data_IF_912658696306
#
_entry.id   IF_912658696306
#
_cell.length_a   1.000
_cell.length_b   1.000
_cell.length_c   1.000
_cell.angle_alpha   90.00
_cell.angle_beta   90.00
_cell.angle_gamma   90.00
#
_symmetry.space_group_name_H-M   'P 1'
#
loop_
_entity.id
_entity.type
_entity.pdbx_description
1 polymer ?
#
# COMPACT_ATOMS: atom_id res chain seq x y z
N UNK A 1 -4.93 7.30 -14.20
CA UNK A 1 -6.14 8.08 -13.83
C UNK A 1 -6.07 9.36 -14.60
N UNK A 2 -7.43 9.98 -15.33
CA UNK A 2 -7.62 11.04 -16.19
C UNK A 2 -8.58 12.02 -15.49
N UNK A 3 -8.09 13.56 -16.13
CA UNK A 3 -9.44 14.54 -15.60
C UNK A 3 -10.73 14.35 -15.68
N UNK A 4 -10.91 13.44 -16.59
CA UNK A 4 -12.32 12.63 -17.34
C UNK A 4 -12.71 11.66 -16.12
N UNK A 5 -11.58 10.95 -15.51
CA UNK A 5 -12.37 9.76 -14.27
C UNK A 5 -12.79 10.42 -13.15
N UNK A 6 -12.50 12.22 -12.92
CA UNK A 6 -13.04 12.83 -11.81
C UNK A 6 -14.43 12.57 -10.83
N UNK A 7 -15.69 12.24 -11.41
CA UNK A 7 -16.80 12.11 -11.25
C UNK A 7 -16.53 10.75 -10.91
N UNK A 8 -15.96 9.73 -11.07
CA UNK A 8 -16.35 8.66 -11.02
C UNK A 8 -14.92 8.30 -9.36
N UNK A 9 -14.13 8.96 -9.63
CA UNK A 9 -12.97 8.86 -8.34
C UNK A 9 -13.59 9.43 -7.14
N UNK A 10 -14.38 10.47 -7.80
CA UNK A 10 -15.23 11.23 -6.24
C UNK A 10 -16.33 10.29 -5.56
N UNK A 11 -16.74 9.40 -6.40
CA UNK A 11 -17.62 8.92 -6.22
C UNK A 11 -17.21 7.31 -5.05
N UNK A 12 -16.18 7.44 -4.91
CA UNK A 12 -14.86 6.35 -4.45
C UNK A 12 -14.04 7.10 -3.42
N UNK A 13 -13.46 7.80 -3.57
CA UNK A 13 -12.84 8.81 -2.52
C UNK A 13 -13.80 9.59 -1.64
N UNK A 14 -14.84 9.79 -2.07
CA UNK A 14 -16.38 10.56 -0.97
C UNK A 14 -16.61 9.56 -0.57
N UNK A 15 -16.96 8.49 -0.61
CA UNK A 15 -17.64 7.28 0.06
C UNK A 15 -17.23 6.64 1.59
N UNK A 16 -17.40 7.35 2.38
CA UNK A 16 -17.34 7.10 3.98
C UNK A 16 -17.09 5.89 4.27
N UNK A 17 -17.39 5.05 4.00
CA UNK A 17 -17.42 3.19 3.94
C UNK A 17 -16.61 2.91 3.13
N UNK A 18 -16.13 3.69 1.79
CA UNK A 18 -14.61 3.23 1.27
C UNK A 18 -13.47 3.30 2.44
N UNK A 19 -13.49 5.02 2.16
CA UNK A 19 -12.71 5.72 2.96
C UNK A 19 -12.51 5.00 4.71
N UNK A 20 -13.13 4.59 5.45
CA UNK A 20 -13.52 4.36 6.85
C UNK A 20 -12.09 3.59 7.26
N UNK A 21 -11.10 3.09 6.67
CA UNK A 21 -9.78 2.17 7.01
C UNK A 21 -8.53 2.83 6.18
N UNK A 22 -8.71 4.16 5.48
CA UNK A 22 -7.68 4.83 5.11
C UNK A 22 -7.00 6.07 6.00
N UNK A 23 -5.95 6.41 6.36
CA UNK A 23 -5.62 7.89 6.54
C UNK A 23 -5.66 8.78 6.27
N UNK A 24 -6.98 9.17 5.33
CA UNK A 24 -7.54 10.78 4.98
C UNK A 24 -8.92 10.38 4.80
N UNK A 25 -9.44 11.59 5.23
CA UNK A 25 -10.80 11.97 5.27
C UNK A 25 -11.42 11.58 4.40
N UNK A 26 -12.96 10.97 4.14
CA UNK A 26 -13.55 11.03 2.77
C UNK A 26 -13.64 12.62 1.68
N UNK A 27 -12.93 12.19 0.64
CA UNK A 27 -13.11 13.24 -0.07
C UNK A 27 -14.55 14.16 0.10
N UNK A 28 -14.34 15.83 0.46
CA UNK A 28 -15.39 16.70 0.29
C UNK A 28 -16.09 17.13 -0.64
N UNK A 29 -15.10 17.28 -1.47
CA UNK A 29 -15.50 18.03 -3.05
C UNK A 29 -14.89 17.16 -4.21
N UNK A 30 -15.84 17.52 -5.38
CA UNK A 30 -14.89 17.07 -6.48
C UNK A 30 -13.44 17.58 -7.17
N UNK A 31 -13.45 19.03 -6.39
CA UNK A 31 -11.79 19.92 -6.39
C UNK A 31 -11.02 18.88 -5.93
N UNK A 32 -11.22 18.23 -4.77
CA UNK A 32 -10.27 17.54 -4.17
C UNK A 32 -9.47 16.56 -4.81
N UNK A 33 -10.86 15.70 -5.38
CA UNK A 33 -10.02 14.72 -6.59
C UNK A 33 -9.14 15.60 -7.74
N UNK A 34 -9.43 16.43 -8.26
CA UNK A 34 -8.85 17.42 -8.87
C UNK A 34 -7.28 17.31 -7.96
N UNK A 35 -7.33 18.12 -6.94
CA UNK A 35 -6.05 18.15 -6.36
C UNK A 35 -4.98 16.63 -6.32
N UNK A 36 -6.13 15.59 -5.77
CA UNK A 36 -5.35 14.41 -5.92
C UNK A 36 -5.03 14.23 -7.27
N UNK A 37 -5.58 14.32 -8.72
CA UNK A 37 -5.13 13.88 -9.59
C UNK A 37 -3.54 14.66 -10.43
N UNK A 38 -3.73 15.97 -9.47
CA UNK A 38 -2.68 16.93 -10.18
C UNK A 38 -1.52 16.02 -9.35
N UNK A 39 -1.20 15.48 -8.01
CA UNK A 39 -0.53 14.97 -7.03
C UNK A 39 -0.39 13.73 -7.79
N UNK A 40 -1.00 12.76 -7.94
CA UNK A 40 -0.34 11.71 -9.08
C UNK A 40 -0.27 11.71 -9.78
N UNK A 41 0.13 13.03 -10.79
CA UNK A 41 0.61 12.99 -11.95
C UNK A 41 2.07 13.77 -11.54
N UNK A 42 2.10 14.44 -10.56
CA UNK A 42 3.42 14.60 -10.14
C UNK A 42 4.36 13.45 -9.45
N UNK A 43 3.90 12.21 -8.73
CA UNK A 43 4.26 11.63 -8.50
C UNK A 43 4.96 10.46 -9.23
N UNK A 44 4.32 10.36 -10.14
CA UNK A 44 4.06 9.33 -11.60
C UNK A 44 5.35 9.99 -11.94
N UNK A 45 5.96 11.42 -12.70
CA UNK A 45 6.43 12.36 -13.49
C UNK A 45 7.96 11.94 -12.38
N UNK A 46 7.95 12.03 -11.30
CA UNK A 46 8.71 11.44 -9.98
C UNK A 46 9.53 10.51 -10.03
N UNK A 47 8.54 8.96 -10.80
CA UNK A 47 8.83 7.97 -10.28
C UNK A 47 8.57 7.45 -8.47
N UNK A 48 7.61 8.06 -7.99
CA UNK A 48 7.66 7.80 -6.45
C UNK A 48 6.16 7.16 -6.46
N UNK A 49 5.26 7.27 -7.19
CA UNK A 49 4.26 6.11 -7.25
C UNK A 49 4.01 5.74 -8.59
N UNK A 50 2.98 4.52 -8.47
CA UNK A 50 2.09 4.36 -9.90
C UNK A 50 0.57 3.99 -9.56
N UNK A 51 -0.02 4.64 -9.98
CA UNK A 51 -1.82 5.06 -9.64
C UNK A 51 -2.24 4.54 -10.96
N UNK A 52 -3.21 3.58 -10.63
CA UNK A 52 -4.18 3.23 -12.06
C UNK A 52 -6.21 3.23 -11.53
N UNK A 53 -6.50 3.52 -12.68
CA UNK A 53 -8.05 3.57 -11.92
C UNK A 53 -8.29 1.55 -12.92
N UNK A 54 -9.14 1.38 -11.63
CA UNK A 54 -9.88 0.24 -12.21
C UNK A 54 -10.77 0.23 -13.35
N UNK A 55 -10.84 -0.13 -14.12
CA UNK A 55 -12.08 0.18 -15.32
C UNK A 55 -12.74 -1.17 -15.58
N UNK A 56 -14.16 -1.52 -15.54
CA UNK A 56 -14.89 -2.75 -15.87
C UNK A 56 -14.80 -2.50 -17.13
N UNK A 57 -14.58 -3.86 -17.77
CA UNK A 57 -14.78 -4.15 -19.20
C UNK A 57 -16.13 -4.06 -19.53
N UNK A 58 -16.45 -3.63 -20.53
CA UNK A 58 -18.01 -3.79 -21.51
C UNK A 58 -18.38 -2.48 -21.16
N UNK A 59 -18.58 -1.78 -19.62
CA UNK A 59 -19.32 -0.37 -19.14
C UNK A 59 -17.96 0.74 -19.60
N UNK A 60 -17.23 0.12 -19.10
CA UNK A 60 -15.80 1.66 -19.19
C UNK A 60 -15.78 2.00 -18.36
N UNK A 61 -16.84 1.96 -17.16
CA UNK A 61 -16.75 2.71 -15.37
C UNK A 61 -15.90 2.57 -14.78
N UNK A 62 -15.18 3.38 -14.48
CA UNK A 62 -13.90 2.83 -13.27
C UNK A 62 -15.01 3.13 -12.10
N UNK A 63 -14.36 1.57 -11.76
CA UNK A 63 -15.05 0.89 -10.53
C UNK A 63 -13.75 0.80 -8.74
N UNK A 64 -12.49 1.19 -9.47
CA UNK A 64 -11.85 0.97 -8.12
C UNK A 64 -11.01 2.34 -8.65
N UNK A 65 -9.51 1.84 -7.89
CA UNK A 65 -7.82 2.30 -7.88
C UNK A 65 -7.00 1.46 -7.48
N UNK A 66 -6.34 0.66 -7.59
CA UNK A 66 -4.66 0.62 -6.91
C UNK A 66 -3.34 0.90 -8.00
N UNK A 67 -2.72 0.66 -6.93
CA UNK A 67 -1.22 1.50 -6.93
C UNK A 67 -0.22 0.81 -6.42
N UNK A 68 0.96 1.82 -6.64
CA UNK A 68 2.19 1.11 -5.73
C UNK A 68 3.02 2.41 -5.54
N UNK A 69 3.30 2.88 -4.10
CA UNK A 69 3.95 4.11 -3.44
C UNK A 69 4.80 3.11 -2.64
N UNK A 70 5.70 4.04 -1.79
CA UNK A 70 6.65 4.31 -1.25
C UNK A 70 7.96 3.20 -1.71
N UNK A 71 7.84 3.56 -2.77
CA UNK A 71 9.30 2.42 -3.41
C UNK A 71 10.75 3.06 -2.57
N UNK A 72 11.26 1.35 -2.37
CA UNK A 72 12.23 1.35 -1.66
C UNK A 72 13.09 0.31 -2.95
N UNK A 73 13.73 0.87 -3.99
CA UNK A 73 13.77 0.71 -5.19
C UNK A 73 15.18 -0.02 -4.63
N UNK A 74 16.19 0.61 -3.68
CA UNK A 74 17.32 -0.44 -3.05
C UNK A 74 17.07 -1.74 -2.57
N UNK A 75 16.00 -1.99 -2.22
CA UNK A 75 15.37 -3.40 -1.34
C UNK A 75 14.89 -3.94 -2.39
N UNK A 76 13.89 -3.53 -3.31
CA UNK A 76 13.10 -4.04 -3.91
C UNK A 76 11.77 -4.33 -3.72
N UNK A 77 11.36 -3.20 -2.94
CA UNK A 77 10.01 -3.26 -2.10
C UNK A 77 9.00 -1.92 -2.71
N UNK A 78 8.20 -2.82 -2.61
CA UNK A 78 6.65 -0.81 -2.72
C UNK A 78 5.82 -1.63 -2.21
N UNK A 79 4.78 -0.41 -1.49
CA UNK A 79 3.22 -0.92 -0.97
C UNK A 79 2.44 -0.49 -2.07
N UNK A 80 1.40 -1.73 -1.96
CA UNK A 80 0.09 -1.65 -2.17
C UNK A 80 -0.87 -1.01 -1.68
N UNK A 81 -1.29 -0.04 -2.56
CA UNK A 81 -2.40 0.52 -2.63
C UNK A 81 -4.16 0.00 -3.20
N UNK A 82 -5.29 0.35 -2.35
CA UNK A 82 -6.45 0.24 -3.65
C UNK A 82 -7.62 0.37 -2.67
N UNK A 83 -8.23 0.68 -3.31
CA UNK A 83 -9.44 1.16 -3.35
C UNK A 83 -10.96 0.68 -3.85
N UNK A 84 -11.98 0.42 -3.72
CA UNK A 84 -12.94 -0.36 -4.42
C UNK A 84 -14.40 0.21 -4.18
N UNK A 85 -15.49 0.81 -5.58
CA UNK A 85 -16.43 1.13 -4.94
C UNK A 85 -17.47 0.33 -4.21
N UNK A 86 -18.15 1.07 -3.53
CA UNK A 86 -18.82 -0.14 -2.37
C UNK A 86 -20.14 -0.97 -3.39
N UNK A 87 -20.16 -0.13 -4.66
CA UNK A 87 -21.66 -1.16 -4.93
C UNK A 87 -21.01 -2.77 -5.89
N UNK A 88 -19.11 -2.40 -6.08
CA UNK A 88 -18.77 -3.83 -6.91
C UNK A 88 -18.21 -4.60 -5.94
N UNK A 89 -18.09 -4.50 -4.32
CA UNK A 89 -17.83 -5.28 -3.34
C UNK A 89 -18.42 -6.74 -3.65
N UNK A 90 -17.36 -7.62 -3.04
CA UNK A 90 -17.45 -8.84 -3.15
C UNK A 90 -17.57 -9.98 -4.69
N UNK A 91 -17.68 -9.05 -6.01
CA UNK A 91 -17.64 -9.42 -6.25
C UNK A 91 -16.19 -10.20 -7.61
N UNK A 92 -14.82 -10.17 -6.55
CA UNK A 92 -13.43 -10.32 -7.27
C UNK A 92 -12.92 -9.40 -8.20
N UNK A 93 -13.71 -8.41 -8.31
CA UNK A 93 -12.56 -7.39 -9.14
C UNK A 93 -11.46 -6.94 -8.48
N UNK A 94 -11.59 -6.67 -7.07
CA UNK A 94 -10.56 -6.29 -6.76
C UNK A 94 -8.86 -7.78 -6.88
N UNK A 95 -9.75 -8.43 -6.52
CA UNK A 95 -8.53 -9.65 -6.41
C UNK A 95 -8.05 -9.72 -7.89
N UNK A 96 -8.70 -9.73 -9.23
CA UNK A 96 -8.37 -9.69 -10.17
C UNK A 96 -6.99 -8.40 -10.55
N UNK A 97 -7.72 -7.50 -10.47
CA UNK A 97 -6.99 -6.20 -10.75
C UNK A 97 -5.32 -6.63 -9.61
N UNK A 98 -5.98 -6.82 -8.44
CA UNK A 98 -4.58 -6.66 -7.58
C UNK A 98 -3.04 -8.45 -7.87
N UNK A 99 -3.96 -9.30 -8.58
CA UNK A 99 -3.00 -10.25 -8.94
C UNK A 99 -1.91 -9.72 -10.78
N UNK A 100 -2.86 -8.86 -10.87
CA UNK A 100 -2.63 -8.33 -12.57
C UNK A 100 -1.27 -7.02 -11.70
N UNK A 101 -1.69 -6.30 -11.01
CA UNK A 101 -0.49 -5.42 -10.63
C UNK A 101 0.75 -6.12 -9.79
N UNK A 102 0.35 -7.09 -8.79
CA UNK A 102 1.35 -8.15 -8.43
C UNK A 102 2.78 -8.76 -9.70
N UNK A 103 1.92 -9.22 -11.17
CA UNK A 103 2.45 -9.54 -11.90
C UNK A 103 3.82 -8.53 -12.25
N UNK A 104 2.88 -7.78 -12.87
CA UNK A 104 3.53 -6.07 -13.26
C UNK A 104 4.59 -5.80 -12.29
N UNK A 105 4.23 -5.89 -11.09
CA UNK A 105 5.68 -5.78 -9.84
C UNK A 105 6.57 -6.75 -10.09
N UNK A 106 6.35 -7.96 -10.17
CA UNK A 106 7.28 -8.86 -10.17
C UNK A 106 7.72 -9.04 -11.72
N UNK A 107 7.56 -8.84 -12.46
CA UNK A 107 7.84 -8.93 -13.95
C UNK A 107 8.41 -7.89 -14.33
N UNK A 108 7.67 -7.05 -14.33
CA UNK A 108 8.32 -5.92 -15.24
C UNK A 108 9.29 -4.70 -14.42
N UNK A 109 8.87 -5.07 -12.80
CA UNK A 109 9.46 -3.79 -11.78
C UNK A 109 10.66 -4.72 -11.50
N UNK A 110 10.66 -5.51 -11.52
CA UNK A 110 11.40 -6.52 -10.64
C UNK A 110 11.41 -6.80 -9.07
N UNK A 111 10.48 -5.71 -8.47
CA UNK A 111 10.38 -6.04 -6.77
C UNK A 111 10.22 -7.13 -6.40
N UNK A 112 10.86 -7.55 -5.58
CA UNK A 112 11.00 -8.52 -4.12
C UNK A 112 9.91 -8.70 -3.42
N UNK A 113 9.16 -7.61 -3.04
CA UNK A 113 8.17 -7.44 -1.90
C UNK A 113 7.72 -6.66 -1.98
N UNK A 114 5.96 -6.86 -1.97
CA UNK A 114 5.12 -6.16 -1.66
C UNK A 114 4.66 -5.96 -0.21
N UNK A 115 4.41 -5.05 0.30
CA UNK A 115 3.40 -4.50 1.20
C UNK A 115 2.08 -4.34 1.20
N UNK A 116 1.54 -4.50 2.44
CA UNK A 116 -0.08 -3.99 2.10
C UNK A 116 0.02 -3.76 3.82
N UNK A 117 -0.33 -2.46 3.66
CA UNK A 117 -1.00 -1.77 5.38
C UNK A 117 -2.29 -1.80 5.11
N UNK A 118 -2.56 -3.07 6.29
CA UNK A 118 -4.20 -3.03 6.58
C UNK A 118 -4.63 -2.95 7.81
N UNK A 119 -5.53 -2.26 8.19
CA UNK A 119 -6.49 -2.19 9.55
C UNK A 119 -6.40 -2.96 10.11
N UNK A 120 -6.56 -3.83 11.22
CA UNK A 120 -6.63 -4.90 12.33
C UNK A 120 -8.35 -5.13 12.02
N UNK A 121 -9.12 -4.16 11.61
CA UNK A 121 -10.51 -4.10 11.59
C UNK A 121 -10.97 -4.71 10.31
N UNK A 122 -10.38 -4.03 9.28
CA UNK A 122 -10.56 -4.26 7.86
C UNK A 122 -10.21 -5.94 7.92
N UNK A 123 -11.45 -6.78 8.22
CA UNK A 123 -11.42 -7.64 7.95
C UNK A 123 -11.12 -8.22 6.72
N UNK A 124 -12.15 -7.72 5.74
CA UNK A 124 -12.36 -7.71 3.82
C UNK A 124 -11.22 -7.48 3.09
N UNK A 125 -9.94 -7.08 3.41
CA UNK A 125 -9.14 -6.48 2.63
C UNK A 125 -7.80 -7.44 3.26
N UNK A 126 -7.73 -7.78 4.73
CA UNK A 126 -7.42 -9.01 5.15
C UNK A 126 -7.24 -10.35 4.62
N UNK A 127 -8.91 -10.72 4.46
CA UNK A 127 -9.17 -11.94 3.53
C UNK A 127 -8.24 -11.82 1.52
N UNK A 128 -8.86 -10.51 1.67
CA UNK A 128 -8.08 -10.38 0.17
C UNK A 128 -7.03 -10.75 0.12
N UNK A 129 -5.62 -10.10 0.67
CA UNK A 129 -4.39 -10.44 0.84
C UNK A 129 -3.67 -11.40 0.77
N UNK A 130 -5.00 -12.18 1.95
CA UNK A 130 -4.15 -13.50 2.04
C UNK A 130 -4.67 -14.62 1.14
N UNK A 131 -5.99 -14.32 0.55
CA UNK A 131 -5.84 -15.14 -0.65
C UNK A 131 -4.96 -14.81 -1.64
N UNK A 132 -4.34 -13.65 -2.33
CA UNK A 132 -3.22 -13.28 -2.42
C UNK A 132 -2.00 -13.98 -2.37
N UNK A 133 -1.68 -14.29 -1.31
CA UNK A 133 -0.81 -15.40 -0.74
C UNK A 133 0.31 -13.88 0.04
N UNK A 134 -0.55 -12.80 0.36
CA UNK A 134 0.21 -11.54 1.20
C UNK A 134 -0.16 -12.94 2.93
N UNK A 135 1.57 -12.44 3.78
CA UNK A 135 1.40 -13.24 4.84
C UNK A 135 1.96 -12.30 5.73
N UNK A 136 0.40 -11.93 6.88
CA UNK A 136 1.36 -11.48 7.91
C UNK A 136 1.74 -11.89 8.91
N UNK A 137 2.88 -10.90 9.27
CA UNK A 137 3.90 -11.02 10.38
C UNK A 137 3.37 -11.66 11.34
N UNK A 138 4.09 -12.81 12.06
CA UNK A 138 3.92 -13.38 12.63
C UNK A 138 3.30 -12.83 14.66
N UNK A 139 4.72 -11.72 14.43
CA UNK A 139 4.58 -10.93 15.67
C UNK A 139 5.15 -9.65 15.30
N UNK A 140 5.52 -8.39 16.13
CA UNK A 140 6.20 -7.70 15.71
C UNK A 140 8.16 -7.95 15.66
N UNK A 141 8.27 -8.66 16.38
CA UNK A 141 9.24 -9.05 16.28
C UNK A 141 9.73 -10.26 15.28
N UNK A 142 8.65 -10.66 15.04
CA UNK A 142 8.99 -11.31 12.87
C UNK A 142 9.41 -10.85 12.10
N UNK A 143 8.64 -8.97 12.47
CA UNK A 143 7.89 -8.12 11.29
C UNK A 143 9.69 -7.46 11.52
N UNK A 144 10.22 -6.90 12.45
CA UNK A 144 11.62 -6.80 12.62
C UNK A 144 13.05 -7.70 12.40
N UNK A 145 12.65 -8.89 12.64
CA UNK A 145 13.89 -9.72 12.15
C UNK A 145 13.73 -9.80 10.55
N UNK A 146 12.23 -9.92 10.08
CA UNK A 146 12.12 -10.26 8.54
C UNK A 146 13.03 -8.86 7.54
N UNK A 147 12.73 -7.85 8.43
CA UNK A 147 13.80 -6.35 7.87
C UNK A 147 15.48 -6.71 7.73
N UNK A 148 15.53 -6.94 9.19
CA UNK A 148 16.95 -7.27 9.47
C UNK A 148 17.58 -7.80 8.80
N UNK A 149 16.80 -9.39 8.55
CA UNK A 149 17.72 -10.67 7.50
C UNK A 149 17.64 -9.93 5.74
N UNK A 150 16.88 -8.97 5.75
CA UNK A 150 16.68 -7.91 4.62
C UNK A 150 17.91 -7.33 4.27
N UNK A 151 18.35 -6.53 5.47
CA UNK A 151 19.45 -5.51 5.56
C UNK A 151 20.44 -6.96 5.03
N UNK A 152 20.80 -7.51 6.24
CA UNK A 152 21.58 -8.44 6.06
C UNK A 152 22.01 -9.26 4.58
N UNK A 153 21.42 -9.99 4.32
CA UNK A 153 21.26 -10.30 2.95
C UNK A 153 21.48 -9.34 1.79
N UNK A 154 21.94 -7.67 1.77
CA UNK A 154 22.00 -7.21 1.17
C UNK A 154 23.47 -6.35 1.43
N UNK A 155 23.74 -5.91 2.43
CA UNK A 155 24.84 -5.27 3.03
C UNK A 155 25.74 -6.22 4.19
N UNK A 156 25.08 -7.29 4.20
CA UNK A 156 25.84 -8.09 5.83
C UNK A 156 27.12 -8.53 5.23
N UNK A 157 27.79 -8.62 3.84
CA UNK A 157 29.61 -8.64 3.29
C UNK A 157 30.36 -7.17 3.45
N UNK A 158 29.47 -6.04 4.04
CA UNK A 158 30.27 -4.94 3.73
C UNK A 158 29.90 -4.48 5.52
N UNK A 159 29.71 -4.90 6.25
CA UNK A 159 29.02 -4.33 7.57
C UNK A 159 30.59 -3.91 8.08
N UNK A 160 31.60 -4.78 7.58
CA UNK A 160 33.23 -3.62 8.48
C UNK A 160 33.32 -2.72 7.82
N UNK A 161 32.92 -2.16 6.44
CA UNK A 161 32.75 -1.04 5.94
C UNK A 161 32.96 0.27 6.82
N UNK A 162 33.47 1.26 6.88
CA UNK A 162 33.35 2.30 8.29
C UNK A 162 32.11 3.27 7.79
N UNK A 163 31.55 3.09 6.26
CA UNK A 163 30.07 4.22 5.92
C UNK A 163 29.59 3.04 5.71
N UNK A 164 29.20 2.33 5.37
CA UNK A 164 27.98 0.72 5.25
C UNK A 164 27.48 0.20 6.33
N UNK A 165 28.62 -0.22 7.26
CA UNK A 165 28.39 -0.54 8.77
C UNK A 165 27.48 0.22 9.48
N UNK A 166 27.53 1.60 9.64
CA UNK A 166 26.85 2.31 10.52
C UNK A 166 25.56 2.87 9.94
N UNK A 167 25.60 2.44 8.19
CA UNK A 167 24.44 3.08 7.29
C UNK A 167 23.22 1.77 8.08
N UNK A 168 24.08 0.64 7.65
CA UNK A 168 22.96 -0.92 7.58
C UNK A 168 22.40 -0.70 9.08
N UNK A 169 23.27 -0.35 10.15
CA UNK A 169 22.45 -0.27 11.46
C UNK A 169 21.52 0.65 11.61
N UNK A 170 21.72 1.81 11.17
CA UNK A 170 21.12 2.90 10.89
C UNK A 170 19.02 2.44 10.09
N UNK A 171 19.42 1.82 8.86
CA UNK A 171 18.77 1.64 8.37
C UNK A 171 17.68 0.55 9.16
N UNK A 172 18.34 -0.59 9.78
CA UNK A 172 17.68 -1.36 10.80
C UNK A 172 17.01 -0.71 11.66
N UNK A 173 17.38 0.18 12.72
CA UNK A 173 16.70 1.15 13.55
C UNK A 173 15.78 1.66 13.45
N UNK A 174 15.67 2.05 12.32
CA UNK A 174 14.74 3.04 11.22
C UNK A 174 13.41 2.28 10.99
N UNK A 175 13.91 1.03 10.66
CA UNK A 175 12.38 0.16 10.07
C UNK A 175 12.03 -0.51 11.45
N UNK A 176 13.02 -0.39 12.11
CA UNK A 176 12.23 -1.25 13.83
C UNK A 176 11.25 -0.05 14.52
N UNK A 177 11.73 0.76 14.42
CA UNK A 177 11.28 1.93 15.02
C UNK A 177 10.07 2.35 14.34
N UNK A 178 9.78 2.33 12.93
CA UNK A 178 8.42 2.39 11.77
C UNK A 178 7.60 1.15 12.34
N UNK A 179 7.81 -0.04 12.49
CA UNK A 179 7.22 -0.92 12.95
C UNK A 179 6.11 -1.07 14.62
N UNK A 180 7.19 -0.97 15.03
CA UNK A 180 6.85 -0.67 16.35
C UNK A 180 5.74 0.59 16.55
N UNK A 181 6.30 1.72 16.28
CA UNK A 181 5.20 2.63 15.95
C UNK A 181 3.88 2.26 15.50
N UNK A 182 3.88 1.63 14.42
CA UNK A 182 2.63 1.31 13.36
C UNK A 182 2.05 -0.04 14.51
N UNK A 183 2.69 -0.56 15.03
CA UNK A 183 1.85 -2.08 16.01
C UNK A 183 1.44 -0.85 17.01
N UNK A 184 1.99 0.44 17.90
CA UNK A 184 1.53 0.68 18.78
C UNK A 184 0.46 1.54 18.48
N UNK A 185 0.11 2.42 17.47
CA UNK A 185 -1.02 3.05 16.78
C UNK A 185 -2.47 1.70 16.64
N UNK A 186 -1.50 0.44 16.21
CA UNK A 186 -3.11 -0.35 15.82
C UNK A 186 -3.42 -0.81 16.67
N UNK A 187 -2.79 -0.72 18.30
CA UNK A 187 -3.01 -1.51 19.70
C UNK A 187 -4.19 -0.48 20.16
N UNK A 188 -3.82 1.08 20.22
CA UNK A 188 -4.29 2.37 21.04
C UNK A 188 -6.37 2.02 20.14
N UNK A 189 -5.76 2.00 18.66
CA UNK A 189 -7.16 2.36 18.25
C UNK A 189 -7.95 0.49 18.24
N UNK A 190 -7.48 -0.56 18.15
CA UNK A 190 -7.91 -1.65 19.37
C UNK A 190 -8.79 -1.23 20.49
N UNK A 191 -8.23 -0.84 21.47
CA UNK A 191 -9.03 -0.81 22.62
C UNK A 191 -10.10 0.49 22.67
N UNK A 192 -9.68 1.16 21.75
CA UNK A 192 -11.11 2.36 21.63
C UNK A 192 -12.56 1.80 21.03
N UNK A 193 -12.04 0.90 20.29
CA UNK A 193 -13.35 0.41 19.75
C UNK A 193 -14.17 -0.66 20.60
N UNK A 194 -13.24 -1.26 21.49
CA UNK A 194 -14.11 -2.55 22.12
C UNK A 194 -14.69 -2.13 23.43
N UNK A 195 -15.69 -0.82 23.77
CA UNK A 195 -16.57 -0.42 24.73
C UNK A 195 -17.65 -0.07 24.67
#
# INVERSE_FOLDING_TARGET
MVDADAEALFAIYGDPLVMKYTDEEPFPTLSTVGIMLKSVRALLVAGQSLEWAIILRGSGDVIGTCGLHSFDLTNGVAEVGCLLKRAEWGKGFMADALALLTRFAADVLKLKRLIADVAPQNQQAQRLFHKLGYRRAASIDAAIQSVEVMVDERLGEYMDNPIIGPLARQMKEKYRGAIIERAATARMEGEVNGE
#
